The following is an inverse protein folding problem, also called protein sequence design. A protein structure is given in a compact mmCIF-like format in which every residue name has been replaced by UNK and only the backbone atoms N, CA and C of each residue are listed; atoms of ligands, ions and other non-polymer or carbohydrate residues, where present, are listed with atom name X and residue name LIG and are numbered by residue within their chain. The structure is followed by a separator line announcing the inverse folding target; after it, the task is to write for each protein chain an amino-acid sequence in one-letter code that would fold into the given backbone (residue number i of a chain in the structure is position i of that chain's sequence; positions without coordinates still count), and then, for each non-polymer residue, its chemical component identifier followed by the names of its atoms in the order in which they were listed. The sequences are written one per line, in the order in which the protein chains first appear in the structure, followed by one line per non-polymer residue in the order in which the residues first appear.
data_IF_332807162618
#
_entry.id   IF_332807162618
#
_cell.length_a   1.000
_cell.length_b   1.000
_cell.length_c   1.000
_cell.angle_alpha   90.00
_cell.angle_beta   90.00
_cell.angle_gamma   90.00
#
_symmetry.space_group_name_H-M   'P 1'
#
loop_
_entity.id
_entity.type
_entity.pdbx_description
1 polymer ?
#
# COMPACT_ATOMS: atom_id res chain seq x y z
N UNK A 1 -15.04 -19.53 22.24
CA UNK A 1 -13.91 -19.37 22.49
C UNK A 1 -13.63 -18.61 23.80
N UNK A 2 -13.02 -19.32 24.67
CA UNK A 2 -12.83 -18.24 26.50
C UNK A 2 -11.55 -17.37 25.89
N UNK A 3 -11.73 -16.61 26.27
CA UNK A 3 -10.63 -15.13 25.78
C UNK A 3 -10.33 -15.23 27.09
N UNK A 4 -8.92 -15.79 27.38
CA UNK A 4 -8.37 -16.10 28.72
C UNK A 4 -8.34 -14.25 28.85
N UNK A 5 -8.36 -13.92 30.21
CA UNK A 5 -8.41 -12.59 30.48
C UNK A 5 -6.89 -11.58 30.53
N UNK A 6 -5.69 -12.42 30.32
CA UNK A 6 -4.79 -11.97 30.03
C UNK A 6 -4.43 -11.68 27.99
N UNK A 7 -4.92 -12.20 27.47
CA UNK A 7 -4.73 -12.26 25.90
C UNK A 7 -4.70 -10.68 25.79
N UNK A 8 -5.11 -10.04 25.92
CA UNK A 8 -5.21 -8.48 25.77
C UNK A 8 -3.89 -7.98 25.66
N UNK A 9 -2.87 -8.42 26.88
CA UNK A 9 -1.65 -7.79 26.96
C UNK A 9 -0.30 -8.35 25.47
N UNK A 10 -0.87 -9.71 25.12
CA UNK A 10 -0.01 -10.28 24.57
C UNK A 10 -0.51 -9.58 22.96
N UNK A 11 -1.87 -9.36 22.83
CA UNK A 11 -2.29 -8.69 21.48
C UNK A 11 -1.96 -7.00 21.54
N UNK A 12 -1.80 -6.51 22.68
CA UNK A 12 -1.02 -4.98 22.36
C UNK A 12 0.50 -4.86 21.89
N UNK A 13 0.96 -5.90 22.44
CA UNK A 13 2.58 -6.41 21.64
C UNK A 13 2.88 -6.17 20.25
N UNK A 14 2.65 -4.99 19.65
CA UNK A 14 2.77 -4.40 18.49
C UNK A 14 4.67 -4.64 18.11
N UNK A 15 5.03 -4.88 16.49
CA UNK A 15 6.32 -5.02 16.16
C UNK A 15 6.89 -3.48 16.33
N UNK A 16 7.93 -3.14 16.67
CA UNK A 16 8.19 -1.87 16.28
C UNK A 16 8.82 -1.74 15.30
N UNK A 17 9.09 -0.31 14.32
CA UNK A 17 9.74 -0.38 12.75
C UNK A 17 11.08 -0.72 12.94
N UNK A 18 11.69 -0.68 14.64
CA UNK A 18 13.03 -0.63 14.53
C UNK A 18 13.73 -2.42 14.75
N UNK A 19 11.95 -3.34 15.54
CA UNK A 19 12.53 -4.21 16.05
C UNK A 19 12.32 -5.22 14.77
N UNK A 20 13.70 -6.61 14.27
CA UNK A 20 13.99 -7.62 13.60
C UNK A 20 12.89 -8.74 13.97
N UNK A 21 12.40 -9.24 12.92
CA UNK A 21 11.00 -10.32 13.08
C UNK A 21 11.52 -11.53 14.65
N UNK A 22 12.92 -11.51 14.47
CA UNK A 22 13.18 -12.38 15.38
C UNK A 22 13.34 -11.89 16.69
N UNK A 23 13.66 -10.20 17.12
CA UNK A 23 14.07 -9.68 18.67
C UNK A 23 12.22 -9.49 19.24
N UNK A 24 11.76 -9.30 18.20
CA UNK A 24 10.30 -9.10 18.21
C UNK A 24 9.25 -10.39 19.02
N UNK A 25 9.83 -11.38 18.30
CA UNK A 25 9.07 -13.03 18.10
C UNK A 25 9.63 -13.37 19.85
N UNK A 26 10.90 -13.23 20.09
CA UNK A 26 11.88 -13.53 21.15
C UNK A 26 10.77 -13.31 22.65
N UNK A 27 10.81 -11.35 22.27
CA UNK A 27 10.06 -10.98 23.13
C UNK A 27 8.74 -11.19 23.50
N UNK A 28 7.86 -11.13 22.25
CA UNK A 28 6.62 -11.80 22.84
C UNK A 28 6.18 -13.14 23.20
N UNK A 29 7.19 -13.83 23.34
CA UNK A 29 6.84 -15.19 23.52
C UNK A 29 7.45 -15.14 25.03
N UNK A 30 8.39 -14.54 25.66
CA UNK A 30 8.62 -14.17 26.98
C UNK A 30 8.19 -13.32 27.85
N UNK A 31 7.01 -12.51 27.24
CA UNK A 31 5.96 -11.84 27.85
C UNK A 31 4.97 -12.84 28.16
N UNK A 32 4.47 -13.45 27.06
CA UNK A 32 3.58 -15.07 26.84
C UNK A 32 3.93 -15.79 28.55
N UNK A 33 4.74 -16.42 28.29
CA UNK A 33 5.80 -17.23 29.51
C UNK A 33 5.49 -16.31 30.91
N UNK A 34 5.41 -15.04 31.26
CA UNK A 34 5.28 -14.07 32.06
C UNK A 34 3.85 -13.94 32.86
N UNK A 35 3.13 -14.23 31.10
CA UNK A 35 1.94 -14.00 31.51
C UNK A 35 1.09 -15.11 32.35
N UNK A 36 1.39 -16.39 31.66
CA UNK A 36 1.11 -18.29 32.37
C UNK A 36 2.39 -18.80 31.67
N UNK A 37 2.76 -18.99 33.24
CA UNK A 37 3.82 -20.41 33.27
C UNK A 37 3.91 -21.54 32.70
N UNK A 38 2.12 -22.11 32.62
CA UNK A 38 1.87 -23.33 32.18
C UNK A 38 1.09 -23.29 30.83
N UNK A 39 1.07 -22.46 29.87
CA UNK A 39 1.13 -22.75 28.33
C UNK A 39 1.63 -23.63 27.62
N UNK A 40 1.32 -24.09 26.86
CA UNK A 40 1.60 -25.51 25.85
C UNK A 40 2.34 -24.41 24.95
N UNK A 41 3.61 -25.12 24.09
CA UNK A 41 4.18 -24.39 23.16
C UNK A 41 3.21 -24.30 21.81
N UNK A 42 2.70 -25.26 21.37
CA UNK A 42 1.57 -25.18 20.24
C UNK A 42 0.46 -24.14 20.57
N UNK A 43 0.05 -23.29 21.81
CA UNK A 43 -0.78 -22.60 22.00
C UNK A 43 -0.23 -20.71 21.73
N UNK A 44 0.90 -21.19 22.09
CA UNK A 44 1.73 -19.92 22.01
C UNK A 44 1.96 -19.57 20.87
N UNK A 45 2.33 -20.71 19.75
CA UNK A 45 2.15 -20.84 18.50
C UNK A 45 1.19 -19.73 17.46
N UNK A 46 0.19 -20.87 18.12
CA UNK A 46 -1.25 -20.25 17.53
C UNK A 46 -1.34 -18.65 17.80
N UNK A 47 -1.33 -18.43 19.30
CA UNK A 47 -2.07 -17.02 19.52
C UNK A 47 -0.80 -15.91 18.48
N UNK A 48 0.33 -16.15 18.48
CA UNK A 48 1.27 -15.76 17.71
C UNK A 48 1.27 -15.04 16.39
N UNK A 49 0.56 -16.39 15.58
CA UNK A 49 0.48 -16.48 14.35
C UNK A 49 -0.94 -15.38 14.53
N UNK A 50 -1.97 -15.34 15.07
CA UNK A 50 -2.90 -15.15 15.24
C UNK A 50 -2.50 -13.47 15.44
N UNK A 51 -1.82 -13.13 16.18
CA UNK A 51 -1.65 -11.69 16.65
C UNK A 51 -0.68 -10.91 14.97
N UNK A 52 0.11 -11.80 14.27
CA UNK A 52 0.63 -11.03 13.16
C UNK A 52 0.00 -10.51 12.17
N UNK A 53 0.64 -9.38 11.58
CA UNK A 53 -0.66 -8.49 10.08
C UNK A 53 -0.48 -9.68 9.55
N UNK A 54 -1.77 -9.14 8.18
CA UNK A 54 -2.17 -10.29 7.23
C UNK A 54 -0.86 -10.28 6.74
N UNK A 55 -0.04 -10.11 6.31
CA UNK A 55 0.93 -10.21 5.25
C UNK A 55 1.71 -11.78 6.06
N UNK A 56 2.02 -11.71 7.33
CA UNK A 56 2.60 -12.57 7.95
C UNK A 56 1.98 -13.78 8.82
N UNK A 57 0.25 -13.65 8.75
CA UNK A 57 -0.83 -14.18 9.17
C UNK A 57 -0.98 -15.45 7.95
N UNK A 58 -1.21 -14.70 7.01
CA UNK A 58 -0.95 -15.72 5.58
C UNK A 58 0.07 -16.73 5.59
N UNK A 59 1.46 -16.14 5.61
CA UNK A 59 2.43 -17.31 5.15
C UNK A 59 2.39 -18.01 6.46
N UNK A 60 2.33 -18.09 7.79
CA UNK A 60 2.85 -18.33 9.06
C UNK A 60 1.57 -19.64 9.60
N UNK A 61 0.32 -19.60 8.89
CA UNK A 61 -0.64 -20.21 9.19
C UNK A 61 -0.53 -21.57 8.89
N UNK A 62 0.22 -21.83 7.40
CA UNK A 62 0.36 -23.10 7.09
C UNK A 62 1.45 -24.01 8.28
N UNK A 63 2.21 -22.85 9.52
CA UNK A 63 2.94 -23.68 10.30
C UNK A 63 2.49 -23.78 11.60
N UNK A 64 1.46 -23.65 11.58
CA UNK A 64 0.47 -23.72 13.13
C UNK A 64 0.62 -25.35 13.53
N UNK A 65 0.91 -25.91 14.87
CA UNK A 65 1.42 -26.68 15.70
C UNK A 65 2.85 -27.01 15.25
N UNK A 66 3.55 -26.22 14.06
CA UNK A 66 5.09 -26.19 14.22
C UNK A 66 5.77 -25.67 15.97
N UNK A 67 6.53 -26.24 15.83
CA UNK A 67 7.60 -25.59 16.93
C UNK A 67 8.13 -24.30 17.11
N UNK A 68 7.84 -23.14 17.69
CA UNK A 68 8.10 -21.74 17.86
C UNK A 68 9.69 -21.42 16.72
N UNK A 69 10.92 -22.26 16.81
CA UNK A 69 11.81 -22.29 15.74
C UNK A 69 11.57 -22.34 14.69
N UNK A 70 10.48 -22.85 14.04
CA UNK A 70 9.56 -23.04 12.41
C UNK A 70 9.38 -21.92 12.36
N UNK A 71 8.63 -20.89 13.11
CA UNK A 71 7.85 -20.02 12.99
C UNK A 71 8.82 -19.10 13.16
N UNK A 72 9.91 -18.92 13.69
CA UNK A 72 10.70 -17.94 13.78
C UNK A 72 11.78 -17.93 12.54
N UNK A 73 12.37 -19.28 11.75
CA UNK A 73 12.31 -19.33 10.42
C UNK A 73 11.76 -18.34 9.26
N UNK A 74 10.48 -19.23 9.07
CA UNK A 74 9.48 -18.78 7.99
C UNK A 74 9.48 -16.92 8.39
N UNK A 75 9.60 -16.40 9.70
CA UNK A 75 9.33 -15.05 9.57
C UNK A 75 10.24 -14.36 9.30
N UNK A 76 11.72 -14.60 9.61
CA UNK A 76 12.71 -14.00 9.06
C UNK A 76 12.80 -13.98 7.25
N UNK A 77 12.50 -15.31 7.13
CA UNK A 77 12.79 -15.78 5.68
C UNK A 77 11.54 -14.36 4.82
N UNK A 78 10.21 -14.22 5.53
CA UNK A 78 9.59 -13.01 5.02
C UNK A 78 9.89 -12.06 5.36
N UNK A 79 10.63 -11.30 6.24
CA UNK A 79 11.16 -10.23 6.20
C UNK A 79 12.15 -10.12 5.33
N UNK A 80 13.06 -10.62 5.10
CA UNK A 80 14.30 -10.55 4.30
C UNK A 80 13.12 -10.38 2.65
N UNK A 81 12.48 -11.51 2.33
CA UNK A 81 11.54 -10.88 1.08
C UNK A 81 10.60 -10.15 1.11
N UNK A 82 10.16 -9.24 1.98
CA UNK A 82 9.49 -7.87 2.04
C UNK A 82 10.87 -7.34 1.65
N UNK A 83 11.67 -7.08 2.45
CA UNK A 83 12.86 -5.89 2.36
C UNK A 83 13.49 -6.07 1.01
N UNK A 84 13.86 -7.26 0.37
CA UNK A 84 13.88 -7.13 -0.89
C UNK A 84 13.30 -7.17 -1.79
N UNK A 85 12.18 -6.76 -1.73
CA UNK A 85 10.92 -6.66 -2.64
C UNK A 85 10.14 -7.89 -3.44
N UNK A 86 11.13 -9.00 -3.19
CA UNK A 86 10.51 -10.61 -3.95
C UNK A 86 9.01 -10.53 -3.13
N UNK A 87 8.50 -10.53 -1.92
CA UNK A 87 7.59 -10.26 -1.89
C UNK A 87 6.74 -9.09 -0.74
N UNK A 88 5.64 -8.52 -1.79
CA UNK A 88 4.30 -7.36 -1.54
C UNK A 88 3.71 -7.86 -0.53
N UNK A 89 4.24 -7.25 0.73
CA UNK A 89 3.07 -7.30 1.74
C UNK A 89 1.67 -6.57 2.06
N UNK A 90 0.82 -7.07 2.27
CA UNK A 90 -0.40 -6.65 1.97
C UNK A 90 -0.81 -4.97 2.71
N UNK A 91 0.47 -4.73 3.63
CA UNK A 91 0.31 -3.13 3.58
C UNK A 91 0.63 -1.84 2.33
N UNK A 92 1.86 -2.78 1.82
CA UNK A 92 1.75 -2.07 0.31
C UNK A 92 0.82 -1.96 -0.61
N UNK A 93 0.16 -3.53 -0.83
CA UNK A 93 -0.79 -3.46 -1.53
C UNK A 93 -1.88 -2.87 -1.57
N UNK A 94 -2.45 -1.98 0.03
CA UNK A 94 -3.23 -1.56 0.60
C UNK A 94 -3.05 -0.02 0.17
N UNK A 95 -1.70 0.63 -0.02
CA UNK A 95 -1.37 1.53 0.15
C UNK A 95 -1.78 2.00 -1.76
N UNK A 96 -0.66 1.00 -2.11
CA UNK A 96 -0.75 0.90 -3.81
C UNK A 96 -2.42 1.12 -4.52
N UNK A 97 -3.33 0.22 -3.90
CA UNK A 97 -5.14 0.61 -4.42
C UNK A 97 -5.32 1.93 -4.06
N UNK A 98 -4.99 2.35 -2.65
CA UNK A 98 -5.54 3.46 -1.94
C UNK A 98 -4.59 4.85 -3.20
N UNK A 99 -3.56 4.73 -3.42
CA UNK A 99 -3.03 5.66 -4.28
C UNK A 99 -4.07 5.78 -5.45
N UNK A 100 -4.43 4.91 -6.46
CA UNK A 100 -5.04 4.44 -7.40
C UNK A 100 -6.27 4.63 -7.70
N UNK A 101 -7.00 4.66 -6.72
CA UNK A 101 -8.45 5.02 -6.33
C UNK A 101 -8.60 6.58 -6.16
N UNK A 102 -7.66 7.38 -5.48
CA UNK A 102 -7.08 8.52 -5.27
C UNK A 102 -6.57 9.62 -6.94
N UNK A 103 -5.99 8.83 -7.23
CA UNK A 103 -5.59 9.42 -8.78
C UNK A 103 -6.74 9.23 -9.80
N UNK A 104 -7.24 8.50 -9.79
CA UNK A 104 -8.45 8.51 -10.54
C UNK A 104 -9.42 9.80 -10.86
N UNK A 105 -9.02 10.58 -10.24
CA UNK A 105 -9.99 11.77 -10.15
C UNK A 105 -9.47 13.08 -10.01
N UNK A 106 -8.68 13.42 -10.97
CA UNK A 106 -8.09 14.97 -11.41
C UNK A 106 -7.17 14.77 -12.95
N UNK A 107 -7.98 14.34 -13.94
CA UNK A 107 -7.64 14.53 -15.22
C UNK A 107 -8.86 16.19 -15.33
N UNK A 108 -7.88 17.06 -14.35
CA UNK A 108 -8.51 18.58 -14.81
C UNK A 108 -7.31 19.28 -15.54
N UNK A 109 -7.72 19.85 -16.26
CA UNK A 109 -6.58 19.91 -17.33
C UNK A 109 -5.27 20.94 -17.39
N UNK A 110 -3.76 20.88 -17.59
CA UNK A 110 -3.09 21.69 -17.99
C UNK A 110 -3.93 23.09 -18.29
N UNK A 111 -3.94 23.97 -18.06
CA UNK A 111 -3.89 25.47 -18.36
C UNK A 111 -3.12 26.47 -17.62
N UNK A 112 -1.99 26.18 -19.01
CA UNK A 112 -0.76 27.35 -18.86
C UNK A 112 -1.33 28.62 -19.48
N UNK A 113 -1.34 29.71 -18.45
CA UNK A 113 -1.16 31.31 -18.70
C UNK A 113 -1.52 32.13 -17.95
N UNK A 114 -0.30 32.73 -16.94
CA UNK A 114 -0.24 34.00 -16.60
C UNK A 114 0.80 34.44 -16.73
N UNK A 115 1.33 35.41 -17.61
CA UNK A 115 2.51 36.25 -17.32
C UNK A 115 2.16 37.75 -18.39
N UNK A 116 1.76 38.61 -17.36
CA UNK A 116 1.80 40.20 -17.59
C UNK A 116 0.98 40.86 -19.29
N UNK A 117 0.18 41.82 -18.77
CA UNK A 117 -0.30 43.13 -17.88
C UNK A 117 -0.25 43.93 -19.24
N UNK A 118 -1.27 44.65 -19.55
CA UNK A 118 -1.36 46.06 -19.69
C UNK A 118 -1.32 46.79 -21.28
N UNK A 119 -2.14 47.89 -21.82
CA UNK A 119 -2.73 48.74 -21.85
C UNK A 119 -3.77 48.61 -23.31
N UNK A 120 -4.75 49.76 -22.79
CA UNK A 120 -5.63 49.98 -24.13
C UNK A 120 -4.73 51.54 -24.32
N UNK A 121 -5.29 51.67 -25.85
CA UNK A 121 -5.31 52.67 -26.68
C UNK A 121 -5.47 52.83 -27.97
N UNK A 122 -6.72 53.63 -28.31
CA UNK A 122 -6.84 53.57 -30.26
C UNK A 122 -7.72 53.38 -30.26
N UNK A 123 -9.30 54.22 -30.97
CA UNK A 123 -10.20 53.72 -31.70
C UNK A 123 -9.13 54.87 -33.03
N UNK A 124 -9.42 53.75 -34.44
CA UNK A 124 -9.50 54.91 -35.79
C UNK A 124 -9.74 53.96 -36.80
N UNK A 125 -10.67 53.90 -36.88
CA UNK A 125 -11.41 54.28 -38.55
C UNK A 125 -10.61 53.30 -39.66
N UNK A 126 -11.91 52.64 -40.92
CA UNK A 126 -11.81 52.58 -42.39
C UNK A 126 -11.43 51.26 -42.52
N UNK A 127 -12.48 50.16 -43.12
CA UNK A 127 -13.08 49.81 -44.48
C UNK A 127 -11.78 49.17 -44.64
N UNK A 128 -11.87 47.71 -45.54
CA UNK A 128 -12.30 47.59 -46.98
C UNK A 128 -11.69 45.58 -46.91
N UNK A 129 -12.69 45.03 -47.67
CA UNK A 129 -12.90 43.67 -48.47
C UNK A 129 -13.56 42.60 -47.55
N UNK A 130 -14.57 42.34 -47.81
CA UNK A 130 -15.04 41.27 -49.24
C UNK A 130 -14.92 40.07 -49.36
N UNK A 131 -15.56 39.07 -48.94
CA UNK A 131 -16.33 38.43 -49.57
C UNK A 131 -15.15 36.88 -49.22
N UNK A 132 -16.01 35.62 -49.37
CA UNK A 132 -16.39 34.29 -49.45
C UNK A 132 -15.66 33.43 -50.30
N UNK A 133 -14.94 32.08 -49.87
CA UNK A 133 -15.05 31.28 -50.84
C UNK A 133 -14.98 29.95 -50.44
N UNK A 134 -15.21 29.19 -50.03
CA UNK A 134 -14.85 27.48 -50.53
C UNK A 134 -15.23 27.07 -52.02
N UNK A 135 -14.68 26.32 -52.47
CA UNK A 135 -14.67 24.64 -52.30
C UNK A 135 -13.53 24.11 -52.92
N UNK A 136 -13.32 22.33 -52.91
CA UNK A 136 -13.90 21.12 -52.46
C UNK A 136 -12.62 20.09 -53.21
N UNK A 137 -12.70 19.49 -52.51
CA UNK A 137 -11.84 18.16 -53.01
C UNK A 137 -11.83 17.20 -54.32
N UNK A 138 -10.99 17.23 -55.24
CA UNK A 138 -10.65 15.92 -56.19
C UNK A 138 -10.55 14.50 -55.66
N UNK A 139 -11.58 14.01 -56.15
CA UNK A 139 -12.03 12.77 -56.74
C UNK A 139 -11.16 11.97 -57.61
N UNK A 140 -10.15 11.28 -58.27
CA UNK A 140 -9.47 10.74 -59.12
C UNK A 140 -9.89 8.97 -58.94
N UNK A 141 -10.61 8.81 -60.08
CA UNK A 141 -10.50 7.45 -60.70
C UNK A 141 -9.82 6.77 -61.47
N UNK A 142 -9.11 5.73 -61.46
CA UNK A 142 -8.45 4.80 -62.16
C UNK A 142 -9.21 3.74 -62.90
N UNK A 143 -9.12 3.35 -64.24
CA UNK A 143 -9.69 2.27 -65.36
C UNK A 143 -9.54 1.63 -64.95
#
# INVERSE_FOLDING_TARGET
MELIPNEKSLTNMNKKSTDTFREYAIRWREQAARVKSSIKESKIVEVFIQVQDETYYQHLLPALGKPFIEILKIGEMLEDGIKTGRIVSFATLKATTQAIQKGSGSVRGKKYEEDASVIVVGQQARERGSYHRYPQAQTQAYA
#
